data_IF_786275042015
#
_entry.id   IF_786275042015
#
_cell.length_a   1.000
_cell.length_b   1.000
_cell.length_c   1.000
_cell.angle_alpha   90.00
_cell.angle_beta   90.00
_cell.angle_gamma   90.00
#
_symmetry.space_group_name_H-M   'P 1'
#
loop_
_entity.id
_entity.type
_entity.pdbx_description
1 polymer ?
#
# COMPACT_ATOMS: atom_id res chain seq x y z
N UNK A 1 0.05 -12.25 10.15
CA UNK A 1 -0.53 -10.90 9.73
C UNK A 1 -1.91 -12.36 9.23
N UNK A 2 -3.03 -12.72 9.27
CA UNK A 2 -4.30 -13.93 8.55
C UNK A 2 -4.35 -12.39 7.14
N UNK A 3 -5.34 -11.65 7.36
CA UNK A 3 -5.31 -10.97 6.08
C UNK A 3 -4.14 -10.46 4.89
N UNK A 4 -2.83 -10.82 5.37
CA UNK A 4 -1.80 -11.22 4.16
C UNK A 4 -1.98 -12.28 3.08
N UNK A 5 -2.40 -13.58 4.26
CA UNK A 5 -2.37 -15.10 3.84
C UNK A 5 -3.71 -15.04 2.85
N UNK A 6 -4.99 -14.59 2.90
CA UNK A 6 -6.00 -14.22 3.13
C UNK A 6 -6.02 -13.52 1.35
N UNK A 7 -4.86 -12.55 1.26
CA UNK A 7 -4.63 -11.77 -0.19
C UNK A 7 -3.69 -12.39 -0.70
N UNK A 8 -3.19 -13.02 -0.11
CA UNK A 8 -2.26 -14.55 -1.28
C UNK A 8 -3.09 -15.21 -1.73
N UNK A 9 -3.82 -16.06 -1.05
CA UNK A 9 -4.78 -17.18 -1.71
C UNK A 9 -5.89 -17.04 -2.34
N UNK A 10 -6.38 -15.35 -2.73
CA UNK A 10 -7.18 -15.20 -3.34
C UNK A 10 -6.94 -14.57 -4.48
N UNK A 11 -5.59 -13.70 -4.84
CA UNK A 11 -5.19 -13.44 -5.83
C UNK A 11 -5.21 -13.85 -7.13
N UNK A 12 -5.32 -15.07 -7.34
CA UNK A 12 -5.47 -16.38 -8.72
C UNK A 12 -7.27 -15.47 -8.70
N UNK A 13 -7.60 -15.38 -8.18
CA UNK A 13 -9.49 -16.02 -8.27
C UNK A 13 -9.88 -14.08 -8.43
N UNK A 14 -9.75 -13.23 -7.41
CA UNK A 14 -9.47 -11.74 -7.65
C UNK A 14 -8.71 -11.04 -6.99
N UNK A 15 -7.82 -10.55 -8.45
CA UNK A 15 -6.55 -9.81 -7.96
C UNK A 15 -7.16 -8.54 -7.64
N UNK A 16 -8.29 -7.55 -7.43
CA UNK A 16 -9.18 -6.82 -7.07
C UNK A 16 -9.55 -7.17 -5.67
N UNK A 17 -9.72 -7.68 -5.43
CA UNK A 17 -9.98 -7.96 -3.78
C UNK A 17 -8.70 -8.23 -3.26
N UNK A 18 -7.45 -8.85 -3.51
CA UNK A 18 -6.36 -8.72 -3.09
C UNK A 18 -5.79 -7.55 -2.82
N UNK A 19 -5.94 -6.99 -4.14
CA UNK A 19 -5.45 -5.07 -3.75
C UNK A 19 -6.22 -4.48 -2.66
N UNK A 20 -7.22 -4.93 -2.55
CA UNK A 20 -8.33 -4.01 -1.35
C UNK A 20 -7.78 -4.48 -0.03
N UNK A 21 -7.68 -5.52 -0.09
CA UNK A 21 -7.17 -6.65 1.23
C UNK A 21 -5.53 -5.68 1.70
N UNK A 22 -5.33 -5.90 0.65
CA UNK A 22 -3.29 -5.41 0.62
C UNK A 22 -3.21 -3.91 1.21
N UNK A 23 -4.44 -2.93 0.26
CA UNK A 23 -4.55 -1.84 0.95
C UNK A 23 -4.59 -1.41 2.74
N UNK A 24 -5.78 -2.21 2.82
CA UNK A 24 -6.16 -2.23 4.37
C UNK A 24 -4.99 -2.65 4.94
N UNK A 25 -3.70 -3.42 4.91
CA UNK A 25 -2.81 -3.98 5.23
C UNK A 25 -1.91 -2.64 5.64
N UNK A 26 -1.65 -2.14 4.68
CA UNK A 26 -0.48 -0.62 4.22
C UNK A 26 -1.32 0.21 5.37
N UNK A 27 -2.04 0.54 5.19
CA UNK A 27 -3.14 1.70 6.14
C UNK A 27 -3.03 1.29 7.79
N UNK A 28 -2.93 -0.11 8.23
CA UNK A 28 -2.72 -0.60 9.36
C UNK A 28 -1.58 -0.36 9.92
N UNK A 29 -0.20 -1.18 8.74
CA UNK A 29 1.35 -0.55 8.98
C UNK A 29 1.40 0.96 8.93
N UNK A 30 0.76 1.55 8.69
CA UNK A 30 1.50 3.42 8.78
C UNK A 30 0.39 3.66 9.98
N UNK A 31 -0.98 3.47 10.55
CA UNK A 31 -1.11 4.01 11.42
C UNK A 31 -0.51 2.93 12.97
N UNK A 32 0.35 2.05 12.88
CA UNK A 32 1.18 1.44 13.98
C UNK A 32 2.16 2.50 13.95
N UNK A 33 2.62 3.16 12.62
CA UNK A 33 3.75 3.97 13.12
C UNK A 33 3.42 5.65 13.40
N UNK A 34 2.30 5.63 14.01
CA UNK A 34 2.41 6.57 14.97
C UNK A 34 0.83 7.86 13.65
N UNK A 35 0.58 7.03 11.76
CA UNK A 35 0.43 8.32 11.05
C UNK A 35 -1.30 7.73 11.15
N UNK A 36 -1.97 8.02 10.39
CA UNK A 36 -3.44 8.61 10.09
C UNK A 36 -3.81 6.93 9.27
N UNK A 37 -3.44 7.20 8.29
CA UNK A 37 -3.20 5.44 7.71
C UNK A 37 -4.40 5.79 6.50
N UNK A 38 -4.77 7.48 6.11
CA UNK A 38 -6.08 7.75 5.16
C UNK A 38 -5.54 8.24 4.26
N UNK A 39 -4.61 9.03 3.91
CA UNK A 39 -3.82 9.12 2.92
C UNK A 39 -2.32 9.06 2.82
N UNK A 40 -2.38 7.50 1.91
CA UNK A 40 -0.86 6.92 1.81
C UNK A 40 -0.17 7.57 1.32
N UNK A 41 -0.31 8.64 0.31
CA UNK A 41 1.14 9.30 -0.12
C UNK A 41 1.49 10.65 0.91
N UNK A 42 1.04 11.23 1.35
CA UNK A 42 0.83 11.97 2.44
C UNK A 42 1.43 11.18 3.41
N UNK A 43 0.91 10.13 4.13
CA UNK A 43 1.73 9.44 5.56
C UNK A 43 2.92 8.84 4.68
N UNK A 44 3.23 8.20 3.73
CA UNK A 44 4.70 7.87 2.90
C UNK A 44 5.51 9.40 2.98
N UNK A 45 5.11 10.58 2.45
CA UNK A 45 6.10 11.56 2.68
C UNK A 45 6.23 11.83 4.19
N UNK A 46 5.41 11.86 4.88
CA UNK A 46 5.82 12.10 6.49
C UNK A 46 6.46 10.96 6.98
N UNK A 47 6.52 9.87 6.54
CA UNK A 47 7.77 9.12 6.97
C UNK A 47 8.82 9.00 6.64
N UNK A 48 9.19 9.40 5.05
CA UNK A 48 10.11 10.12 4.70
C UNK A 48 10.46 11.12 5.47
N UNK A 49 10.30 12.48 5.67
CA UNK A 49 10.90 13.35 6.35
C UNK A 49 10.88 13.14 8.01
N UNK A 50 10.42 11.50 8.17
CA UNK A 50 10.77 11.34 9.61
C UNK A 50 11.77 10.50 9.57
N UNK A 51 13.08 10.42 8.14
CA UNK A 51 13.76 9.68 8.57
C UNK A 51 13.82 7.89 7.91
N UNK A 52 12.52 7.64 7.02
CA UNK A 52 12.04 6.60 6.38
C UNK A 52 12.88 6.65 5.25
N UNK A 53 13.44 5.93 4.32
CA UNK A 53 14.40 6.03 3.40
C UNK A 53 13.72 6.17 1.75
N UNK A 54 13.94 7.21 0.89
CA UNK A 54 13.69 7.99 0.38
C UNK A 54 12.91 6.90 -0.83
N UNK A 55 13.86 5.61 -0.90
CA UNK A 55 13.46 4.42 -1.81
C UNK A 55 11.61 4.10 -1.52
N UNK A 56 11.06 4.41 -0.27
CA UNK A 56 9.82 4.13 0.10
C UNK A 56 8.97 5.11 -0.81
N UNK A 57 9.25 6.11 -1.33
CA UNK A 57 8.35 7.49 -2.13
C UNK A 57 8.58 6.59 -3.16
N UNK A 58 9.78 6.00 -4.12
CA UNK A 58 9.72 5.84 -4.91
C UNK A 58 9.19 4.20 -5.65
N UNK A 59 8.97 3.24 -4.35
CA UNK A 59 8.26 2.24 -4.49
C UNK A 59 6.51 2.64 -4.34
N UNK A 60 6.30 3.88 -4.18
CA UNK A 60 4.90 4.46 -4.27
C UNK A 60 4.49 5.33 -5.16
N UNK A 61 5.30 5.62 -5.98
CA UNK A 61 5.13 5.54 -7.27
C UNK A 61 4.96 5.03 -8.45
N UNK A 62 5.42 3.54 -7.92
CA UNK A 62 5.15 2.17 -8.80
C UNK A 62 4.07 2.03 -8.74
N UNK A 63 3.54 1.68 -7.60
CA UNK A 63 2.14 1.38 -7.14
C UNK A 63 0.84 2.60 -7.54
N UNK A 64 1.90 3.63 -7.90
CA UNK A 64 0.57 4.59 -8.77
C UNK A 64 -0.46 4.78 -7.59
N UNK A 65 -1.17 4.64 -6.24
CA UNK A 65 -1.96 5.26 -5.77
C UNK A 65 -1.89 6.39 -5.98
N UNK A 66 -2.60 6.91 -7.14
CA UNK A 66 -2.97 8.34 -8.24
C UNK A 66 -4.28 8.77 -7.13
N UNK A 67 -3.88 9.13 -5.94
CA UNK A 67 -4.94 9.89 -4.79
C UNK A 67 -4.82 11.41 -6.09
N UNK A 68 -4.64 11.64 -6.66
CA UNK A 68 -4.21 13.15 -7.96
C UNK A 68 -6.18 13.08 -8.90
N UNK A 69 -6.42 11.83 -8.83
CA UNK A 69 -7.14 11.50 -10.04
C UNK A 69 -8.64 11.19 -8.92
N UNK A 70 -8.75 10.97 -7.72
CA UNK A 70 -9.85 10.99 -6.45
C UNK A 70 -10.17 11.79 -5.76
N UNK A 71 -11.12 12.36 -6.15
CA UNK A 71 -12.25 13.11 -5.01
C UNK A 71 -13.16 12.72 -4.16
N UNK A 72 -12.49 11.12 -3.89
CA UNK A 72 -13.15 10.12 -3.38
C UNK A 72 -12.16 9.54 -2.84
N UNK A 73 -11.59 9.05 -1.26
CA UNK A 73 -10.38 8.43 -1.03
C UNK A 73 -10.72 6.90 -0.82
N UNK A 74 -11.36 6.16 -2.17
CA UNK A 74 -12.08 4.71 -1.62
C UNK A 74 -11.61 4.62 -3.35
N UNK A 75 -11.07 5.28 -4.10
CA UNK A 75 -11.29 3.95 -5.84
C UNK A 75 -9.96 3.83 -5.88
N UNK A 76 -9.98 1.84 -5.77
CA UNK A 76 -8.67 1.55 -5.90
C UNK A 76 -8.96 1.36 -7.73
N UNK A 77 -8.12 1.96 -8.37
CA UNK A 77 -7.89 2.18 -9.76
C UNK A 77 -6.91 1.28 -10.15
N UNK A 78 -7.36 -0.13 -10.45
CA UNK A 78 -6.78 -1.26 -10.95
C UNK A 78 -6.49 -1.21 -12.43
N UNK A 79 -5.46 -1.36 -12.90
CA UNK A 79 -4.36 -1.68 -14.44
C UNK A 79 -4.94 -2.93 -15.06
N UNK A 80 -4.33 -3.63 -14.10
CA UNK A 80 -4.22 -5.33 -14.17
C UNK A 80 -4.31 -6.37 -13.37
N UNK A 81 -4.36 -5.77 -12.17
CA UNK A 81 -4.74 -6.57 -10.83
C UNK A 81 -3.59 -7.01 -10.30
N UNK A 82 -3.04 -8.36 -10.84
CA UNK A 82 -2.34 -9.43 -10.30
C UNK A 82 -1.04 -8.43 -10.48
N UNK A 83 -0.43 -8.04 -11.30
CA UNK A 83 0.83 -7.16 -11.41
C UNK A 83 0.19 -5.39 -10.48
N UNK A 84 -0.89 -5.15 -10.32
CA UNK A 84 -0.74 -3.99 -8.42
C UNK A 84 -0.59 -4.84 -7.73
N UNK A 85 -1.71 -6.33 -7.47
CA UNK A 85 -1.15 -7.11 -6.55
C UNK A 85 0.14 -7.48 -5.91
N UNK A 86 0.98 -7.52 -7.21
CA UNK A 86 2.56 -7.49 -6.37
C UNK A 86 2.99 -6.49 -6.43
N UNK A 87 3.03 -5.20 -6.82
CA UNK A 87 3.22 -3.89 -6.59
C UNK A 87 2.93 -4.20 -5.30
N UNK A 88 1.61 -3.74 -4.34
CA UNK A 88 1.27 -3.53 -3.34
C UNK A 88 1.58 -4.66 -2.20
N UNK A 89 2.26 -5.78 -2.63
CA UNK A 89 3.00 -6.95 -1.71
C UNK A 89 4.39 -6.31 -1.31
N UNK A 90 5.21 -6.25 -2.56
CA UNK A 90 6.34 -5.28 -2.72
C UNK A 90 6.08 -4.19 -1.96
N UNK A 91 5.69 -3.13 -1.94
CA UNK A 91 5.84 -1.81 -1.14
C UNK A 91 5.27 -2.25 0.32
N UNK A 92 4.37 -3.31 0.85
CA UNK A 92 3.85 -3.50 2.10
C UNK A 92 5.31 -4.05 2.51
N UNK A 93 6.04 -4.45 1.96
CA UNK A 93 7.32 -5.30 2.19
C UNK A 93 8.42 -4.71 2.66
N UNK A 94 8.41 -3.27 1.92
CA UNK A 94 9.27 -1.97 2.24
C UNK A 94 8.57 -1.18 2.97
N UNK A 95 7.44 -1.29 3.58
CA UNK A 95 6.95 -0.25 4.36
C UNK A 95 7.06 -1.28 5.65
N UNK A 96 7.09 -2.22 6.45
CA UNK A 96 7.08 -3.52 7.03
C UNK A 96 9.30 -3.56 7.54
N UNK A 97 10.46 -3.95 6.47
CA UNK A 97 11.21 -3.94 6.56
C UNK A 97 11.82 -2.83 7.11
N UNK A 98 11.38 -1.55 6.94
CA UNK A 98 11.99 -0.32 7.84
C UNK A 98 11.88 -0.42 9.38
N UNK A 99 11.71 -1.73 9.74
CA UNK A 99 11.45 -2.10 11.34
C UNK A 99 12.72 -2.95 11.66
N UNK A 100 14.27 -1.82 12.17
CA UNK A 100 15.30 -1.96 12.66
C UNK A 100 15.88 -1.51 13.44
#
# INVERSE_FOLDING_TARGET
MPLYIEAQDIVERSPASACAILRILIEAVIRDRGLRGRHIVRDVGTLVDQGAPVGLLRALDVVAMSEEAAETPAELRLTDGHSDAQNLVMFLHLLADQTA
#
